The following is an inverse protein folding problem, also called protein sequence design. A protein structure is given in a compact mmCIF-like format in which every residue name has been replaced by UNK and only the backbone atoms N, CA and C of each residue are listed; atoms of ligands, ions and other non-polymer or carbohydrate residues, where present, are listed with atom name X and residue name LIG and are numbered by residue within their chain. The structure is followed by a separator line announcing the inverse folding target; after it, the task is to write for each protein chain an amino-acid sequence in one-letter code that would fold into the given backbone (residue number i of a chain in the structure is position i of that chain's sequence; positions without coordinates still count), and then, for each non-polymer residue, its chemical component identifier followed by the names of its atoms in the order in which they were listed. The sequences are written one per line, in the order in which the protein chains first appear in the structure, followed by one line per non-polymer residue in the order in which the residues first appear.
data_IF_413522304844
#
_entry.id   IF_413522304844
#
_cell.length_a   1.000
_cell.length_b   1.000
_cell.length_c   1.000
_cell.angle_alpha   90.00
_cell.angle_beta   90.00
_cell.angle_gamma   90.00
#
_symmetry.space_group_name_H-M   'P 1'
#
loop_
_entity.id
_entity.type
_entity.pdbx_description
1 polymer ?
#
# COMPACT_ATOMS: atom_id res chain seq x y z
N UNK A 1 41.75 -49.67 41.47
CA UNK A 1 40.82 -48.41 41.46
C UNK A 1 40.41 -47.73 39.99
N UNK A 2 38.87 -48.54 40.23
CA UNK A 2 38.23 -47.98 39.24
C UNK A 2 37.97 -46.55 38.73
N UNK A 3 38.39 -46.62 37.20
CA UNK A 3 37.83 -45.05 36.70
C UNK A 3 36.73 -44.15 37.47
N UNK A 4 35.99 -44.34 37.85
CA UNK A 4 34.95 -43.95 38.95
C UNK A 4 35.23 -43.04 39.84
N UNK A 5 36.34 -44.13 40.90
CA UNK A 5 36.72 -43.58 41.93
C UNK A 5 37.82 -42.66 42.03
N UNK A 6 38.35 -42.68 40.93
CA UNK A 6 39.82 -41.78 40.56
C UNK A 6 39.06 -40.54 40.63
N UNK A 7 38.15 -40.52 39.35
CA UNK A 7 36.88 -39.05 39.35
C UNK A 7 36.72 -38.58 40.33
N UNK A 8 36.07 -39.69 41.35
CA UNK A 8 35.41 -39.06 42.47
C UNK A 8 36.63 -38.46 43.32
N UNK A 9 37.57 -38.82 43.52
CA UNK A 9 39.03 -38.66 44.84
C UNK A 9 39.17 -37.47 44.08
N UNK A 10 39.33 -36.86 42.50
CA UNK A 10 39.64 -35.72 42.12
C UNK A 10 38.49 -34.93 42.07
N UNK A 11 37.99 -34.81 42.01
CA UNK A 11 36.50 -34.27 42.59
C UNK A 11 36.44 -33.73 43.87
N UNK A 12 36.48 -34.66 44.84
CA UNK A 12 36.72 -34.02 46.39
C UNK A 12 38.09 -33.15 46.95
N UNK A 13 38.74 -33.72 46.06
CA UNK A 13 40.22 -33.15 46.33
C UNK A 13 40.08 -31.28 45.86
N UNK A 14 39.60 -31.20 44.87
CA UNK A 14 39.79 -30.31 44.14
C UNK A 14 38.29 -29.02 44.70
N UNK A 15 37.11 -29.81 45.18
CA UNK A 15 36.00 -29.31 46.31
C UNK A 15 36.62 -28.04 47.42
N UNK A 16 37.61 -29.00 47.76
CA UNK A 16 38.15 -28.75 49.21
C UNK A 16 39.41 -27.14 49.15
N UNK A 17 39.42 -26.77 48.06
CA UNK A 17 40.41 -25.68 47.99
C UNK A 17 40.11 -24.71 46.96
N UNK A 18 40.90 -23.56 47.34
CA UNK A 18 40.08 -22.71 46.24
C UNK A 18 40.31 -22.42 44.80
N UNK A 19 40.74 -23.29 44.19
CA UNK A 19 41.16 -23.90 42.64
C UNK A 19 39.61 -24.37 42.34
N UNK A 20 38.59 -25.32 43.23
CA UNK A 20 37.22 -25.93 42.76
C UNK A 20 36.40 -24.49 42.82
N UNK A 21 36.31 -24.09 43.99
CA UNK A 21 35.46 -22.92 43.93
C UNK A 21 35.45 -22.27 42.19
N UNK A 22 36.91 -21.45 41.96
CA UNK A 22 36.98 -20.91 40.72
C UNK A 22 36.55 -21.92 39.47
N UNK A 23 36.75 -23.35 39.19
CA UNK A 23 36.20 -24.01 38.46
C UNK A 23 34.67 -24.48 38.46
N UNK A 24 33.87 -24.20 39.87
CA UNK A 24 32.60 -24.53 39.85
C UNK A 24 32.02 -23.16 39.20
N UNK A 25 32.96 -22.26 39.51
CA UNK A 25 31.93 -21.08 39.34
C UNK A 25 32.03 -20.64 37.77
N UNK A 26 33.57 -20.74 37.03
CA UNK A 26 33.73 -20.88 35.82
C UNK A 26 33.24 -22.05 35.06
N UNK A 27 32.46 -22.67 35.18
CA UNK A 27 31.19 -24.18 34.37
C UNK A 27 30.27 -23.32 34.75
N UNK A 28 29.53 -23.01 35.90
CA UNK A 28 28.31 -22.19 36.14
C UNK A 28 28.14 -20.35 35.19
N UNK A 29 29.10 -19.44 35.25
CA UNK A 29 29.69 -18.76 34.52
C UNK A 29 29.26 -18.87 32.85
N UNK A 30 29.92 -20.27 32.45
CA UNK A 30 29.79 -20.40 30.87
C UNK A 30 28.52 -21.43 30.74
N UNK A 31 27.98 -21.98 31.31
CA UNK A 31 26.21 -21.76 31.62
C UNK A 31 25.13 -20.79 31.36
N UNK A 32 25.84 -20.12 32.22
CA UNK A 32 25.12 -18.69 32.43
C UNK A 32 25.12 -18.01 31.08
N UNK A 33 26.03 -17.47 30.39
CA UNK A 33 26.42 -17.12 29.27
C UNK A 33 25.66 -17.90 28.13
N UNK A 34 25.64 -19.24 28.06
CA UNK A 34 24.91 -20.10 26.78
C UNK A 34 23.67 -19.80 26.70
N UNK A 35 22.97 -19.56 28.15
CA UNK A 35 21.98 -19.58 28.21
C UNK A 35 21.48 -18.08 28.21
N UNK A 36 21.79 -17.20 28.53
CA UNK A 36 21.61 -15.79 27.83
C UNK A 36 21.53 -15.54 26.73
N UNK A 37 22.83 -15.84 25.62
CA UNK A 37 23.08 -15.49 24.30
C UNK A 37 21.98 -16.56 24.07
N UNK A 38 21.11 -17.76 24.19
CA UNK A 38 19.51 -18.86 23.76
C UNK A 38 18.89 -17.32 23.84
N UNK A 39 18.35 -17.16 24.76
CA UNK A 39 17.24 -16.41 25.23
C UNK A 39 17.57 -14.75 24.62
N UNK A 40 18.84 -14.24 24.34
CA UNK A 40 18.83 -13.00 23.49
C UNK A 40 18.49 -13.42 22.23
N UNK A 41 18.91 -14.67 21.43
CA UNK A 41 18.23 -14.97 20.07
C UNK A 41 17.07 -15.31 19.78
N UNK A 42 16.06 -15.61 21.21
CA UNK A 42 14.97 -16.08 20.73
C UNK A 42 14.23 -14.72 21.28
N UNK A 43 14.87 -14.03 22.23
CA UNK A 43 14.33 -12.86 22.22
C UNK A 43 14.11 -11.33 20.41
N UNK A 44 15.09 -11.70 20.25
CA UNK A 44 15.06 -10.86 19.03
C UNK A 44 14.52 -11.80 17.63
N UNK A 45 14.28 -13.14 17.29
CA UNK A 45 13.46 -13.63 16.67
C UNK A 45 12.13 -13.33 16.48
N UNK A 46 11.70 -12.89 18.24
CA UNK A 46 9.97 -13.16 18.65
C UNK A 46 9.68 -11.57 17.96
N UNK A 47 11.20 -10.31 18.58
CA UNK A 47 10.70 -9.17 18.25
C UNK A 47 10.59 -9.26 16.97
N UNK A 48 11.08 -9.94 16.15
CA UNK A 48 11.53 -9.51 14.59
C UNK A 48 10.14 -10.31 13.64
N UNK A 49 9.66 -11.38 14.62
CA UNK A 49 8.49 -12.38 13.75
C UNK A 49 7.12 -11.55 14.14
N UNK A 50 7.03 -10.75 15.61
CA UNK A 50 6.36 -9.57 15.56
C UNK A 50 6.23 -8.18 15.00
N UNK A 51 7.29 -7.76 14.57
CA UNK A 51 7.24 -6.55 14.04
C UNK A 51 7.04 -6.97 12.08
N UNK A 52 7.36 -8.13 11.83
CA UNK A 52 6.95 -8.78 10.73
C UNK A 52 5.64 -9.11 10.24
N UNK A 53 4.87 -9.39 11.70
CA UNK A 53 3.47 -9.81 11.54
C UNK A 53 2.74 -7.87 11.13
N UNK A 54 3.55 -7.27 12.34
CA UNK A 54 2.58 -5.73 12.29
C UNK A 54 2.71 -5.29 10.68
N UNK A 55 4.12 -5.58 10.45
CA UNK A 55 3.95 -4.47 8.76
C UNK A 55 3.37 -5.28 8.23
N UNK A 56 2.92 -6.99 8.12
CA UNK A 56 1.90 -7.75 6.80
C UNK A 56 0.73 -7.13 7.03
N UNK A 57 0.26 -7.09 8.34
CA UNK A 57 -1.06 -7.03 8.38
C UNK A 57 -1.10 -4.95 8.26
N UNK A 58 -0.35 -4.14 8.56
CA UNK A 58 -0.21 -2.54 7.81
C UNK A 58 -0.40 -2.59 6.38
N UNK A 59 0.89 -3.84 5.65
CA UNK A 59 0.57 -3.85 3.94
C UNK A 59 -1.09 -4.44 3.54
N UNK A 60 -1.80 -5.35 4.15
CA UNK A 60 -2.87 -5.85 3.99
C UNK A 60 -4.05 -4.97 4.37
N UNK A 61 -3.84 -4.17 4.86
CA UNK A 61 -4.60 -2.82 5.41
C UNK A 61 -4.74 -1.70 4.29
N UNK A 62 -3.29 -1.70 3.78
CA UNK A 62 -3.43 -0.40 2.78
C UNK A 62 -3.43 -0.94 1.50
N UNK A 63 -3.82 -2.14 1.55
CA UNK A 63 -4.18 -2.86 0.11
C UNK A 63 -5.35 -2.82 0.02
N UNK A 64 -5.92 -2.96 0.76
CA UNK A 64 -7.52 -2.90 0.64
C UNK A 64 -8.04 -1.67 0.87
N UNK A 65 -7.45 -0.60 1.61
CA UNK A 65 -7.49 0.88 1.46
C UNK A 65 -7.47 1.42 0.13
N UNK A 66 -6.48 0.53 -0.47
CA UNK A 66 -6.03 1.49 -1.79
C UNK A 66 -7.07 0.62 -3.11
N UNK A 67 -7.99 -0.37 -2.70
CA UNK A 67 -8.68 -1.25 -3.36
C UNK A 67 -9.87 -0.10 -3.33
N UNK A 68 -10.28 -0.05 -2.22
CA UNK A 68 -11.09 0.93 -1.90
C UNK A 68 -11.44 2.33 -2.83
N UNK A 69 -10.32 2.84 -2.47
CA UNK A 69 -10.11 4.10 -3.00
C UNK A 69 -10.10 3.89 -4.49
N UNK A 70 -9.86 3.15 -5.32
CA UNK A 70 -10.16 3.12 -6.56
C UNK A 70 -11.01 2.93 -7.51
N UNK A 71 -12.00 1.82 -6.47
CA UNK A 71 -13.03 1.72 -6.84
C UNK A 71 -14.14 2.84 -6.21
N UNK A 72 -14.13 3.44 -5.57
CA UNK A 72 -14.53 5.16 -5.51
C UNK A 72 -14.22 6.11 -6.27
N UNK A 73 -12.75 6.38 -7.16
CA UNK A 73 -12.68 6.96 -8.11
C UNK A 73 -13.13 6.63 -9.56
N UNK A 74 -13.06 5.26 -9.82
CA UNK A 74 -13.83 4.94 -10.74
C UNK A 74 -15.62 4.94 -10.85
N UNK A 75 -16.11 5.02 -9.86
CA UNK A 75 -17.24 5.44 -9.65
C UNK A 75 -17.74 6.46 -9.69
N UNK A 76 -16.81 7.19 -8.94
CA UNK A 76 -16.90 8.84 -9.37
C UNK A 76 -16.30 9.39 -11.06
N UNK A 77 -15.53 8.73 -11.73
CA UNK A 77 -15.10 8.74 -12.81
C UNK A 77 -16.33 8.68 -13.58
N UNK A 78 -17.00 7.77 -13.24
CA UNK A 78 -17.95 7.51 -14.57
C UNK A 78 -19.10 8.49 -14.11
N UNK A 79 -19.57 8.37 -12.76
CA UNK A 79 -20.42 9.17 -12.67
C UNK A 79 -20.23 10.81 -13.27
N UNK A 80 -19.05 11.66 -13.18
CA UNK A 80 -18.83 12.83 -14.04
C UNK A 80 -19.07 12.68 -15.54
N UNK A 81 -18.51 11.54 -16.19
CA UNK A 81 -18.82 10.70 -17.38
C UNK A 81 -19.95 11.52 -17.80
N UNK A 82 -21.22 10.86 -17.09
CA UNK A 82 -22.61 11.13 -17.22
C UNK A 82 -22.87 11.74 -17.33
N UNK A 83 -22.65 13.32 -16.31
CA UNK A 83 -22.82 14.72 -16.29
C UNK A 83 -22.34 15.55 -17.20
N UNK A 84 -21.05 15.03 -17.36
CA UNK A 84 -20.42 15.79 -18.96
C UNK A 84 -21.19 15.53 -20.14
N UNK A 85 -21.05 14.59 -20.19
CA UNK A 85 -22.43 13.75 -20.99
C UNK A 85 -23.36 14.57 -21.39
N UNK A 86 -24.69 14.70 -20.57
CA UNK A 86 -25.69 15.13 -20.47
C UNK A 86 -25.44 16.54 -20.52
N UNK A 87 -24.47 17.59 -20.28
CA UNK A 87 -24.03 18.63 -20.31
C UNK A 87 -23.54 19.29 -21.88
N UNK A 88 -23.18 18.04 -22.57
CA UNK A 88 -22.20 18.23 -24.16
C UNK A 88 -23.79 18.40 -24.76
N UNK A 89 -24.45 17.09 -24.85
CA UNK A 89 -25.64 17.17 -25.05
C UNK A 89 -26.81 18.14 -25.36
N UNK A 90 -27.45 18.75 -23.88
CA UNK A 90 -28.00 19.77 -23.55
C UNK A 90 -27.15 20.95 -24.41
N UNK A 91 -26.09 21.53 -24.16
CA UNK A 91 -25.51 22.82 -24.57
C UNK A 91 -25.34 22.53 -26.34
N UNK A 92 -24.95 21.62 -26.91
CA UNK A 92 -24.95 21.56 -28.14
C UNK A 92 -26.58 21.65 -28.40
N UNK A 93 -27.29 20.79 -28.37
CA UNK A 93 -29.02 21.02 -28.80
C UNK A 93 -29.17 22.29 -28.66
N UNK A 94 -28.70 23.46 -27.54
CA UNK A 94 -28.77 24.58 -27.57
C UNK A 94 -28.22 25.50 -28.34
N UNK A 95 -27.16 25.24 -28.98
CA UNK A 95 -26.49 25.75 -30.01
C UNK A 95 -27.33 25.28 -31.34
N UNK A 96 -27.40 24.46 -31.39
CA UNK A 96 -28.22 24.24 -32.91
C UNK A 96 -29.40 24.66 -33.38
N UNK A 97 -30.00 25.01 -32.00
CA UNK A 97 -31.07 25.38 -32.27
C UNK A 97 -31.52 26.68 -32.10
N UNK A 98 -30.28 27.19 -31.61
CA UNK A 98 -30.02 28.99 -32.38
C UNK A 98 -29.45 28.85 -33.56
N UNK A 99 -29.22 28.27 -34.04
CA UNK A 99 -28.39 28.18 -35.25
C UNK A 99 -26.96 29.02 -35.89
N UNK A 100 -26.65 29.53 -34.51
CA UNK A 100 -25.50 30.38 -34.42
C UNK A 100 -24.68 30.09 -32.85
N UNK A 101 -23.48 30.00 -33.04
CA UNK A 101 -22.98 29.64 -31.78
C UNK A 101 -20.87 30.95 -31.92
N UNK A 102 -20.94 31.41 -31.19
CA UNK A 102 -19.88 31.93 -30.74
C UNK A 102 -18.60 31.13 -30.88
N UNK A 103 -17.17 32.05 -31.25
CA UNK A 103 -16.00 31.34 -30.86
C UNK A 103 -15.75 31.09 -29.78
N UNK A 104 -15.70 31.78 -29.10
CA UNK A 104 -15.43 31.32 -27.17
C UNK A 104 -16.50 30.18 -26.75
N UNK A 105 -18.22 30.34 -26.82
CA UNK A 105 -18.91 28.95 -26.76
C UNK A 105 -18.10 27.77 -27.60
N UNK A 106 -17.80 27.81 -28.81
CA UNK A 106 -17.49 26.54 -29.37
C UNK A 106 -16.14 26.27 -28.80
N UNK A 107 -15.46 27.22 -28.76
CA UNK A 107 -13.53 26.59 -28.26
C UNK A 107 -14.09 25.94 -26.44
N UNK A 108 -15.05 26.49 -25.71
CA UNK A 108 -14.86 26.10 -24.55
C UNK A 108 -16.00 24.79 -24.27
N UNK A 109 -17.07 24.42 -25.53
CA UNK A 109 -17.69 23.35 -25.74
C UNK A 109 -16.75 22.22 -25.99
N UNK A 110 -16.08 22.15 -27.13
CA UNK A 110 -14.74 21.76 -27.47
C UNK A 110 -13.88 20.74 -25.88
N UNK A 111 -13.43 21.73 -25.44
CA UNK A 111 -12.70 21.51 -23.90
C UNK A 111 -13.59 20.39 -23.27
N UNK A 112 -14.88 20.71 -23.14
CA UNK A 112 -15.45 19.81 -22.37
C UNK A 112 -15.73 19.14 -23.05
N UNK A 113 -16.09 18.30 -24.36
CA UNK A 113 -16.36 17.61 -24.86
C UNK A 113 -15.30 16.35 -24.88
N UNK A 114 -13.62 17.24 -25.63
CA UNK A 114 -12.50 16.50 -24.76
C UNK A 114 -12.37 15.96 -23.50
N UNK A 115 -12.71 16.37 -22.35
CA UNK A 115 -12.63 16.09 -21.34
C UNK A 115 -13.75 15.16 -20.85
N UNK A 116 -14.91 14.66 -21.59
CA UNK A 116 -15.30 13.65 -21.68
C UNK A 116 -15.35 12.78 -22.55
N UNK A 117 -14.60 12.93 -23.34
CA UNK A 117 -14.35 11.87 -24.64
C UNK A 117 -12.69 11.04 -24.37
N UNK A 118 -11.56 12.05 -24.37
CA UNK A 118 -10.52 11.88 -24.00
C UNK A 118 -10.10 11.56 -22.46
N UNK A 119 -10.44 12.33 -21.51
CA UNK A 119 -10.08 12.59 -20.67
C UNK A 119 -11.30 11.64 -19.34
N UNK A 120 -12.35 10.62 -19.72
CA UNK A 120 -12.94 10.38 -19.01
C UNK A 120 -12.92 8.87 -19.54
N UNK A 121 -12.75 8.77 -20.68
CA UNK A 121 -13.53 7.78 -21.47
C UNK A 121 -14.77 7.17 -22.24
N UNK A 122 -14.95 8.36 -22.67
CA UNK A 122 -16.39 8.95 -23.15
C UNK A 122 -17.09 7.72 -24.90
N UNK A 123 -18.19 7.16 -24.43
CA UNK A 123 -17.85 6.51 -25.67
C UNK A 123 -18.42 6.57 -27.23
N UNK A 124 -18.03 8.10 -27.52
CA UNK A 124 -18.39 8.94 -28.47
C UNK A 124 -19.85 9.19 -28.69
N UNK A 125 -20.95 9.20 -27.82
CA UNK A 125 -22.23 9.55 -27.86
C UNK A 125 -22.54 10.50 -27.94
N UNK A 126 -22.06 11.83 -27.35
CA UNK A 126 -21.93 13.06 -27.61
C UNK A 126 -21.29 14.11 -29.56
N UNK A 127 -20.91 12.92 -30.13
CA UNK A 127 -20.10 12.96 -31.50
C UNK A 127 -21.07 13.43 -32.22
N UNK A 128 -22.05 12.74 -32.60
CA UNK A 128 -23.29 13.54 -33.53
C UNK A 128 -23.81 14.86 -32.96
N UNK A 129 -23.60 15.15 -31.89
CA UNK A 129 -23.98 16.45 -31.71
C UNK A 129 -23.17 17.78 -32.01
N UNK A 130 -21.57 17.35 -31.44
CA UNK A 130 -20.51 17.96 -31.54
C UNK A 130 -20.35 18.32 -33.24
N UNK A 131 -20.52 17.21 -34.16
CA UNK A 131 -20.44 17.49 -35.53
C UNK A 131 -21.86 18.58 -36.35
N UNK A 132 -23.02 18.68 -34.85
CA UNK A 132 -23.72 19.61 -35.35
C UNK A 132 -23.69 20.75 -35.03
N UNK A 133 -22.54 20.94 -34.45
CA UNK A 133 -22.40 22.25 -33.55
C UNK A 133 -21.35 23.15 -34.70
N UNK A 134 -20.33 21.66 -35.33
CA UNK A 134 -19.30 22.61 -35.78
C UNK A 134 -19.89 23.28 -36.95
N UNK A 135 -20.97 22.51 -37.50
CA UNK A 135 -21.43 22.88 -38.74
C UNK A 135 -22.13 24.22 -38.46
N UNK A 136 -22.16 24.89 -37.57
CA UNK A 136 -22.92 26.11 -37.13
C UNK A 136 -22.44 27.51 -37.69
N UNK A 137 -23.06 28.57 -38.17
CA UNK A 137 -22.49 29.48 -38.49
C UNK A 137 -21.84 30.27 -36.89
N UNK A 138 -20.49 31.35 -37.28
CA UNK A 138 -19.79 31.91 -36.47
C UNK A 138 -20.85 33.47 -36.08
N UNK A 139 -21.39 33.40 -34.84
CA UNK A 139 -21.74 34.33 -34.44
C UNK A 139 -20.84 35.65 -34.69
N UNK A 140 -21.32 36.67 -35.33
CA UNK A 140 -20.07 38.01 -35.89
C UNK A 140 -20.29 39.30 -34.50
#
# INVERSE_FOLDING_TARGET
MNIGEILTAVLMAVAGGAAGAAVINGINERWKFKAGRKAAKEDREEEKADKTAELTKTIAGLQEDIKRLRSSDAAQSEALKQILLDRVLYLGQGYIAKGEISYDDRRRFHAMHDCYHKGLGGNGDADIIVEGVDALPLKK
#
